data_IF_837491205275
#
_entry.id   IF_837491205275
#
_cell.length_a   1.000
_cell.length_b   1.000
_cell.length_c   1.000
_cell.angle_alpha   90.00
_cell.angle_beta   90.00
_cell.angle_gamma   90.00
#
_symmetry.space_group_name_H-M   'P 1'
#
loop_
_entity.id
_entity.type
_entity.pdbx_description
1 polymer ?
#
# COMPACT_ATOMS: atom_id res chain seq x y z
N UNK A 1 51.81 -37.89 7.05
CA UNK A 1 50.81 -36.49 6.80
C UNK A 1 50.27 -36.46 7.93
N UNK A 2 50.39 -35.31 8.75
CA UNK A 2 49.52 -34.86 9.90
C UNK A 2 48.15 -34.66 10.34
N UNK A 3 47.31 -35.69 11.36
CA UNK A 3 45.89 -36.15 11.55
C UNK A 3 45.53 -34.31 11.67
N UNK A 4 45.90 -33.48 12.35
CA UNK A 4 45.54 -32.40 12.87
C UNK A 4 45.63 -31.33 11.36
N UNK A 5 46.13 -31.40 10.37
CA UNK A 5 46.19 -31.25 9.32
C UNK A 5 44.88 -31.58 8.04
N UNK A 6 44.35 -32.58 8.80
CA UNK A 6 43.34 -33.01 7.61
C UNK A 6 42.01 -32.17 8.12
N UNK A 7 41.77 -32.43 9.65
CA UNK A 7 41.13 -32.18 10.60
C UNK A 7 40.99 -30.57 10.38
N UNK A 8 41.77 -29.83 10.71
CA UNK A 8 41.64 -28.43 10.29
C UNK A 8 40.83 -28.08 8.88
N UNK A 9 41.47 -28.46 8.00
CA UNK A 9 40.80 -28.55 6.60
C UNK A 9 39.23 -28.65 6.43
N UNK A 10 38.87 -30.00 7.04
CA UNK A 10 37.28 -30.10 7.18
C UNK A 10 36.49 -29.30 8.53
N UNK A 11 37.25 -28.62 9.34
CA UNK A 11 36.38 -27.58 10.05
C UNK A 11 36.21 -26.43 8.93
N UNK A 12 37.29 -25.94 8.55
CA UNK A 12 37.24 -24.86 7.60
C UNK A 12 36.16 -24.57 6.45
N UNK A 13 36.26 -25.86 6.04
CA UNK A 13 35.16 -26.06 4.49
C UNK A 13 33.92 -26.26 5.08
N UNK A 14 33.17 -27.12 6.57
CA UNK A 14 32.29 -26.77 7.03
C UNK A 14 31.91 -25.47 7.83
N UNK A 15 32.52 -24.81 8.42
CA UNK A 15 32.99 -23.13 9.05
C UNK A 15 32.40 -22.45 7.76
N UNK A 16 32.80 -22.45 6.41
CA UNK A 16 32.44 -21.68 5.01
C UNK A 16 31.24 -22.34 4.37
N UNK A 17 30.85 -23.33 4.64
CA UNK A 17 29.20 -23.84 3.96
C UNK A 17 28.22 -23.67 5.13
N UNK A 18 28.49 -23.11 6.45
CA UNK A 18 27.02 -23.01 6.86
C UNK A 18 27.47 -21.12 7.40
N UNK A 19 28.72 -20.42 6.73
CA UNK A 19 28.15 -18.96 6.77
C UNK A 19 28.10 -19.22 5.69
N UNK A 20 28.12 -19.70 4.40
CA UNK A 20 27.23 -19.17 3.01
C UNK A 20 26.14 -19.81 3.29
N UNK A 21 25.66 -20.29 3.91
CA UNK A 21 24.06 -20.79 4.35
C UNK A 21 23.61 -19.43 5.04
N UNK A 22 23.96 -19.06 6.01
CA UNK A 22 23.90 -17.92 7.13
C UNK A 22 23.74 -16.36 5.84
N UNK A 23 24.74 -16.07 4.81
CA UNK A 23 24.39 -15.59 4.02
C UNK A 23 23.11 -14.94 2.88
N UNK A 24 22.73 -16.33 2.65
CA UNK A 24 21.76 -16.59 1.80
C UNK A 24 20.24 -16.46 2.60
N UNK A 25 20.53 -17.03 3.67
CA UNK A 25 19.32 -16.88 4.15
C UNK A 25 19.36 -15.35 4.75
N UNK A 26 20.22 -14.35 5.07
CA UNK A 26 20.39 -13.18 5.39
C UNK A 26 20.28 -12.23 3.38
N UNK A 27 19.91 -12.92 2.73
CA UNK A 27 19.19 -11.99 1.58
C UNK A 27 17.87 -11.91 0.92
N UNK A 28 17.07 -12.59 1.91
CA UNK A 28 15.83 -13.06 1.67
C UNK A 28 15.07 -11.89 2.11
N UNK A 29 15.26 -10.48 3.42
CA UNK A 29 14.45 -9.54 3.50
C UNK A 29 14.12 -7.95 2.71
N UNK A 30 14.84 -8.11 1.38
CA UNK A 30 14.21 -7.42 0.56
C UNK A 30 13.00 -7.59 0.44
N UNK A 31 11.48 -7.21 0.64
CA UNK A 31 10.71 -7.79 -0.39
C UNK A 31 10.36 -7.40 -1.51
N UNK A 32 10.25 -8.59 -2.37
CA UNK A 32 10.11 -8.40 -3.79
C UNK A 32 9.23 -7.38 -4.19
N UNK A 33 10.05 -6.63 -4.77
CA UNK A 33 9.25 -5.39 -5.79
C UNK A 33 7.68 -6.01 -6.51
N UNK A 34 7.17 -5.12 -6.31
CA UNK A 34 5.65 -5.29 -6.82
C UNK A 34 5.39 -5.76 -8.19
N UNK A 35 4.99 -6.52 -8.58
CA UNK A 35 4.97 -7.07 -10.37
C UNK A 35 3.74 -6.20 -10.75
N UNK A 36 3.49 -6.17 -12.29
CA UNK A 36 2.44 -5.76 -12.89
C UNK A 36 1.25 -6.86 -12.44
N UNK A 37 1.62 -8.21 -11.91
CA UNK A 37 0.45 -8.88 -12.12
C UNK A 37 -0.44 -9.07 -10.40
N UNK A 38 0.50 -8.33 -10.03
CA UNK A 38 0.23 -8.06 -8.19
C UNK A 38 -0.34 -6.95 -8.51
N UNK A 39 0.02 -5.44 -9.24
CA UNK A 39 -1.20 -4.61 -9.26
C UNK A 39 -2.47 -5.03 -10.21
N UNK A 40 -2.26 -5.76 -11.57
CA UNK A 40 -4.04 -6.31 -12.13
C UNK A 40 -4.81 -7.27 -11.34
N UNK A 41 -4.01 -7.89 -10.20
CA UNK A 41 -4.93 -8.59 -8.69
C UNK A 41 -5.74 -7.11 -7.81
N UNK A 42 -4.70 -7.16 -7.75
CA UNK A 42 -5.16 -5.81 -6.81
C UNK A 42 -6.05 -5.00 -7.41
N UNK A 43 -6.36 -4.70 -8.80
CA UNK A 43 -7.25 -3.50 -9.02
C UNK A 43 -8.50 -4.33 -9.32
N UNK A 44 -8.20 -5.48 -9.88
CA UNK A 44 -9.72 -6.95 -9.79
C UNK A 44 -10.22 -7.05 -8.47
N UNK A 45 -9.01 -7.22 -7.55
CA UNK A 45 -9.96 -7.78 -6.24
C UNK A 45 -10.81 -6.33 -6.10
N UNK A 46 -10.51 -5.11 -6.19
CA UNK A 46 -11.73 -3.73 -5.73
C UNK A 46 -12.81 -3.62 -6.86
N UNK A 47 -12.55 -4.29 -7.94
CA UNK A 47 -13.89 -4.48 -9.04
C UNK A 47 -14.82 -5.58 -8.60
N UNK A 48 -14.27 -6.47 -7.81
CA UNK A 48 -14.96 -7.75 -7.33
C UNK A 48 -15.58 -7.11 -5.79
N UNK A 49 -15.06 -6.65 -5.34
CA UNK A 49 -15.29 -5.90 -4.30
C UNK A 49 -16.90 -5.47 -4.43
N UNK A 50 -16.35 -3.90 -5.61
CA UNK A 50 -17.88 -3.13 -6.16
C UNK A 50 -18.76 -4.07 -6.53
N UNK A 51 -18.43 -4.79 -7.32
CA UNK A 51 -19.93 -5.88 -7.97
C UNK A 51 -20.37 -6.36 -6.75
N UNK A 52 -20.18 -7.00 -5.55
CA UNK A 52 -20.50 -7.71 -3.91
C UNK A 52 -20.60 -6.55 -3.04
N UNK A 53 -20.82 -4.81 -3.39
CA UNK A 53 -21.05 -3.86 -2.64
C UNK A 53 -22.40 -4.07 -1.94
N UNK A 54 -23.14 -4.27 -2.39
CA UNK A 54 -24.43 -4.70 -2.13
C UNK A 54 -24.84 -5.93 -1.08
N UNK A 55 -24.32 -6.38 -1.09
CA UNK A 55 -24.12 -7.89 -0.47
C UNK A 55 -23.46 -7.23 0.59
N UNK A 56 -22.31 -6.85 0.72
CA UNK A 56 -21.55 -6.27 2.33
C UNK A 56 -22.33 -5.66 3.08
N UNK A 57 -23.17 -4.39 2.38
CA UNK A 57 -24.02 -3.15 3.31
C UNK A 57 -24.90 -4.02 3.42
N UNK A 58 -25.83 -4.86 3.20
CA UNK A 58 -27.00 -5.45 3.52
C UNK A 58 -26.35 -6.29 5.08
N UNK A 59 -25.55 -7.09 4.59
CA UNK A 59 -24.93 -8.14 5.83
C UNK A 59 -24.66 -6.86 6.67
N UNK A 60 -23.71 -5.60 6.99
CA UNK A 60 -23.26 -4.44 7.46
C UNK A 60 -24.73 -4.60 8.57
N UNK A 61 -26.09 -3.82 8.10
CA UNK A 61 -27.16 -3.23 8.47
C UNK A 61 -27.60 -4.53 9.20
N UNK A 62 -27.46 -5.84 8.40
CA UNK A 62 -28.24 -7.08 9.55
C UNK A 62 -27.65 -7.67 10.85
N UNK A 63 -25.92 -7.20 10.48
CA UNK A 63 -25.14 -7.29 11.64
C UNK A 63 -25.20 -6.28 12.96
N UNK A 64 -25.86 -5.32 12.07
CA UNK A 64 -25.69 -4.07 12.96
C UNK A 64 -24.55 -3.48 12.98
N UNK A 65 -23.72 -3.94 12.43
CA UNK A 65 -22.04 -3.20 12.68
C UNK A 65 -21.62 -2.10 12.36
N UNK A 66 -21.28 -1.62 12.67
CA UNK A 66 -20.43 -0.21 12.68
C UNK A 66 -19.54 0.54 11.18
N UNK A 67 -19.08 -1.00 11.03
CA UNK A 67 -18.44 -1.05 9.80
C UNK A 67 -18.62 -2.65 9.23
N UNK A 68 -17.86 -2.08 7.66
CA UNK A 68 -17.82 -4.20 6.90
C UNK A 68 -16.61 -4.47 7.46
N UNK A 69 -15.59 -3.89 8.49
CA UNK A 69 -14.56 -4.62 9.06
C UNK A 69 -14.77 -5.66 10.42
N UNK A 70 -15.86 -5.12 10.98
CA UNK A 70 -16.45 -5.92 12.12
C UNK A 70 -17.03 -7.17 12.02
N UNK A 71 -18.14 -6.44 11.32
CA UNK A 71 -19.11 -7.84 10.71
C UNK A 71 -18.65 -9.01 9.89
N UNK A 72 -19.09 -10.31 10.56
CA UNK A 72 -18.61 -11.67 10.60
C UNK A 72 -18.74 -11.91 9.07
N UNK A 73 -20.07 -11.83 8.62
CA UNK A 73 -21.01 -12.52 7.69
C UNK A 73 -20.04 -11.75 6.01
N UNK A 74 -20.27 -10.61 6.16
CA UNK A 74 -19.06 -9.32 5.52
C UNK A 74 -17.76 -9.97 5.33
N UNK A 75 -17.07 -10.30 6.43
CA UNK A 75 -15.72 -10.92 5.95
C UNK A 75 -15.62 -12.33 4.90
N UNK A 76 -17.02 -12.79 5.33
CA UNK A 76 -17.12 -14.38 4.09
C UNK A 76 -17.19 -13.77 2.63
N UNK A 77 -17.97 -12.74 2.80
CA UNK A 77 -18.17 -12.26 1.40
C UNK A 77 -16.82 -11.08 0.99
N UNK A 78 -16.51 -10.59 1.34
CA UNK A 78 -15.30 -9.97 1.23
C UNK A 78 -14.05 -11.30 0.85
N UNK A 79 -13.98 -11.89 1.67
CA UNK A 79 -13.08 -13.27 1.30
C UNK A 79 -13.26 -13.85 0.03
N UNK A 80 -14.68 -14.08 -0.34
CA UNK A 80 -14.73 -14.67 -1.53
C UNK A 80 -13.94 -13.67 -2.99
N UNK A 81 -14.77 -12.08 -2.76
CA UNK A 81 -14.26 -11.35 -3.77
C UNK A 81 -12.88 -11.34 -4.37
N UNK A 82 -11.70 -11.51 -3.11
CA UNK A 82 -10.68 -11.25 -2.79
C UNK A 82 -9.96 -12.43 -3.49
N UNK A 83 -10.76 -13.55 -3.07
CA UNK A 83 -10.24 -15.10 -3.73
C UNK A 83 -10.31 -15.18 -5.70
N UNK A 84 -11.58 -14.68 -5.59
CA UNK A 84 -11.47 -14.65 -7.39
C UNK A 84 -10.77 -13.89 -7.85
N UNK A 85 -10.38 -12.79 -7.24
CA UNK A 85 -8.98 -11.94 -7.91
C UNK A 85 -8.08 -12.98 -7.88
N UNK A 86 -8.05 -13.45 -7.34
CA UNK A 86 -6.47 -14.87 -7.00
C UNK A 86 -5.36 -14.59 -5.86
N UNK A 87 -5.90 -13.89 -4.94
CA UNK A 87 -5.53 -14.10 -3.12
C UNK A 87 -6.10 -14.98 -2.55
N UNK A 88 -4.77 -15.84 -2.27
CA UNK A 88 -4.92 -16.65 -0.91
C UNK A 88 -6.12 -16.80 -0.11
N UNK A 89 -5.87 -15.47 0.32
CA UNK A 89 -6.65 -15.32 1.19
C UNK A 89 -7.04 -14.14 1.62
N UNK A 90 -7.96 -13.46 2.57
CA UNK A 90 -8.16 -12.13 2.81
C UNK A 90 -6.96 -11.16 3.78
N UNK A 91 -5.87 -11.92 4.70
CA UNK A 91 -5.03 -11.46 5.34
C UNK A 91 -3.80 -11.11 4.35
N UNK A 92 -3.67 -12.19 3.23
CA UNK A 92 -2.60 -11.97 1.87
C UNK A 92 -3.44 -10.26 1.41
N UNK A 93 -4.33 -10.56 0.81
CA UNK A 93 -5.04 -9.11 0.32
C UNK A 93 -4.88 -7.98 0.90
N UNK A 94 -4.95 -7.68 2.26
CA UNK A 94 -5.18 -6.83 3.24
C UNK A 94 -3.52 -6.25 3.37
N UNK A 95 -2.52 -7.31 3.31
CA UNK A 95 -0.93 -6.53 3.24
C UNK A 95 -0.58 -6.13 2.25
N UNK A 96 -1.06 -6.87 0.96
CA UNK A 96 -1.08 -6.07 -0.30
C UNK A 96 -1.71 -4.63 -0.98
N UNK A 97 -3.18 -4.41 -0.18
CA UNK A 97 -3.74 -3.27 0.12
C UNK A 97 -2.56 -1.97 1.13
N UNK A 98 -2.14 -2.40 2.43
CA UNK A 98 -1.95 -1.49 2.75
C UNK A 98 -0.26 -1.03 2.23
N UNK A 99 0.67 -2.10 1.50
CA UNK A 99 1.96 -1.88 0.46
C UNK A 99 1.69 -0.71 -0.46
N UNK A 100 0.04 -1.04 -1.03
CA UNK A 100 -0.08 -0.58 -2.16
C UNK A 100 -0.22 0.94 -1.80
N UNK A 101 -1.62 1.05 -1.07
CA UNK A 101 -1.88 2.59 -0.43
C UNK A 101 -0.88 2.89 0.54
N UNK A 102 0.34 2.76 0.82
CA UNK A 102 1.71 3.71 1.81
C UNK A 102 2.09 3.44 0.26
N UNK A 103 2.78 3.04 -0.68
CA UNK A 103 3.33 3.25 -1.70
C UNK A 103 2.95 4.20 -2.90
N UNK A 104 1.48 4.30 -3.09
CA UNK A 104 0.68 5.44 -3.53
C UNK A 104 0.66 6.81 -2.65
N UNK A 105 0.42 6.93 -1.40
CA UNK A 105 0.82 8.12 -0.72
C UNK A 105 2.53 8.61 -0.86
N UNK A 106 3.43 7.86 -0.36
CA UNK A 106 4.75 8.43 -0.82
C UNK A 106 4.39 8.46 -2.22
N UNK A 107 4.20 8.24 -3.18
CA UNK A 107 4.24 8.31 -5.22
C UNK A 107 3.72 10.14 -4.87
N UNK A 108 2.49 10.39 -4.23
CA UNK A 108 1.45 11.06 -4.38
C UNK A 108 2.35 12.91 -3.53
N UNK A 109 3.23 12.56 -2.01
CA UNK A 109 4.35 13.53 -1.73
C UNK A 109 4.96 13.30 -3.05
N UNK A 110 5.70 12.62 -3.13
CA UNK A 110 7.23 13.03 -4.04
C UNK A 110 6.18 13.70 -5.36
N UNK A 111 5.06 13.94 -6.22
CA UNK A 111 4.51 14.66 -7.09
C UNK A 111 4.46 15.98 -7.06
N UNK A 112 3.58 15.98 -5.37
CA UNK A 112 3.99 17.62 -5.04
C UNK A 112 5.13 17.88 -4.40
N UNK A 113 6.22 17.32 -4.21
CA UNK A 113 7.22 18.05 -4.11
C UNK A 113 8.55 18.39 -5.22
N UNK A 114 7.75 17.40 -6.32
CA UNK A 114 8.38 17.61 -7.89
C UNK A 114 7.87 19.29 -8.20
N UNK A 115 6.52 19.40 -7.99
CA UNK A 115 5.35 20.64 -8.59
C UNK A 115 6.06 21.84 -7.46
N UNK A 116 6.50 21.78 -6.35
CA UNK A 116 6.71 22.58 -5.55
C UNK A 116 8.12 23.12 -5.51
N UNK A 117 9.05 22.34 -6.13
CA UNK A 117 10.73 22.43 -6.37
C UNK A 117 11.32 21.98 -4.70
N UNK A 118 10.41 21.66 -3.83
CA UNK A 118 10.75 21.51 -2.50
C UNK A 118 11.38 19.52 -2.40
N UNK A 119 12.32 19.13 -2.32
CA UNK A 119 12.94 17.68 -1.97
C UNK A 119 13.63 17.68 -1.23
N UNK A 120 13.47 18.54 -0.02
CA UNK A 120 14.12 18.29 0.80
C UNK A 120 13.86 19.14 2.71
N UNK A 121 12.41 19.36 3.39
CA UNK A 121 11.66 19.32 4.26
C UNK A 121 10.94 18.60 4.75
N UNK A 122 10.73 17.69 6.09
CA UNK A 122 9.96 17.45 7.09
C UNK A 122 8.96 18.47 7.53
N UNK A 123 8.32 18.25 6.23
CA UNK A 123 6.87 19.32 6.59
C UNK A 123 5.30 18.09 6.26
N UNK A 124 4.44 18.47 7.01
CA UNK A 124 3.20 17.29 7.27
C UNK A 124 2.82 17.49 5.61
N UNK A 125 2.53 16.27 4.67
CA UNK A 125 1.46 16.34 3.90
C UNK A 125 0.38 17.22 3.78
N UNK A 126 -0.75 17.70 4.77
CA UNK A 126 -1.19 18.74 4.81
C UNK A 126 -1.16 20.05 5.10
N UNK A 127 -0.44 20.16 5.77
CA UNK A 127 0.85 21.71 5.95
C UNK A 127 1.32 21.93 4.43
N UNK A 128 1.75 20.84 3.71
CA UNK A 128 2.32 21.03 2.01
C UNK A 128 1.07 21.86 1.16
N UNK A 129 0.11 21.24 1.23
CA UNK A 129 -0.96 21.04 0.82
C UNK A 129 -2.05 22.35 1.35
N UNK A 130 -2.10 22.74 2.18
CA UNK A 130 -2.67 24.08 2.68
C UNK A 130 -1.85 25.11 2.40
N UNK A 131 -0.42 24.85 2.00
CA UNK A 131 0.60 26.21 2.29
C UNK A 131 0.64 27.47 1.25
N UNK A 132 -0.32 28.60 1.24
CA UNK A 132 -0.64 29.43 0.21
C UNK A 132 0.57 29.90 0.18
N UNK A 133 1.78 30.05 0.50
CA UNK A 133 3.06 30.43 -0.20
C UNK A 133 3.67 29.59 -0.76
N UNK A 134 3.72 28.62 -0.95
CA UNK A 134 3.81 27.44 -1.81
C UNK A 134 3.26 27.60 -3.23
N UNK A 135 2.02 27.60 -3.50
CA UNK A 135 0.93 27.95 -3.84
C UNK A 135 0.99 29.35 -5.20
N UNK A 136 1.65 29.99 -4.64
CA UNK A 136 1.75 31.42 -4.90
C UNK A 136 2.45 31.39 -6.85
N UNK A 137 3.69 30.67 -6.69
CA UNK A 137 4.72 30.78 -8.02
C UNK A 137 4.13 29.36 -8.84
N UNK A 138 3.36 28.96 -8.61
CA UNK A 138 2.52 27.80 -9.80
C UNK A 138 1.86 28.67 -10.59
N UNK A 139 1.29 28.00 -12.02
CA UNK A 139 0.65 28.35 -13.27
C UNK A 139 -0.72 27.84 -12.71
N UNK A 140 -1.59 28.15 -12.73
CA UNK A 140 -2.73 27.62 -12.73
C UNK A 140 -3.37 26.02 -12.82
N UNK A 141 -2.71 25.64 -13.92
CA UNK A 141 -2.49 24.11 -14.44
C UNK A 141 -1.66 23.36 -13.26
N UNK A 142 -0.84 24.09 -12.69
CA UNK A 142 0.19 23.08 -11.64
C UNK A 142 -0.73 23.43 -10.43
N UNK A 143 -1.62 24.61 -10.29
CA UNK A 143 -2.13 23.96 -9.01
C UNK A 143 -3.81 23.48 -9.01
N UNK A 144 -4.22 23.19 -9.88
CA UNK A 144 -5.22 22.24 -10.11
C UNK A 144 -4.73 20.56 -10.27
N UNK A 145 -3.32 20.49 -10.72
CA UNK A 145 -2.79 18.97 -10.85
C UNK A 145 -2.39 19.17 -9.30
N UNK A 146 -2.09 20.10 -8.50
CA UNK A 146 -0.92 19.99 -7.20
C UNK A 146 -2.52 19.86 -6.06
N UNK A 147 -3.79 20.89 -6.46
CA UNK A 147 -5.09 19.99 -5.13
C UNK A 147 -5.61 18.73 -5.91
N UNK A 148 -5.12 18.23 -7.04
CA UNK A 148 -6.31 16.51 -7.37
C UNK A 148 -4.40 15.63 -6.68
N UNK A 149 -3.37 15.78 -6.52
CA UNK A 149 -2.22 14.88 -6.12
C UNK A 149 -2.87 15.40 -4.21
N UNK A 150 -2.97 16.43 -3.82
CA UNK A 150 -2.69 16.62 -2.21
C UNK A 150 -4.31 15.81 -1.48
N UNK A 151 -5.80 16.19 -2.09
CA UNK A 151 -5.60 15.35 -3.05
C UNK A 151 -5.87 13.78 -2.83
N UNK A 152 -5.70 12.95 -3.96
CA UNK A 152 -5.43 11.62 -3.19
C UNK A 152 -4.74 11.26 -2.19
N UNK A 153 -3.57 11.62 -1.75
CA UNK A 153 -2.52 11.90 -0.57
C UNK A 153 -3.15 11.79 0.62
N UNK A 154 -4.38 12.85 0.59
CA UNK A 154 -5.04 13.37 1.93
C UNK A 154 -6.14 12.17 2.33
N UNK A 155 -6.81 11.24 1.20
CA UNK A 155 -7.75 10.41 1.32
C UNK A 155 -7.15 9.35 1.73
N UNK A 156 -5.46 8.40 0.41
CA UNK A 156 -5.41 7.59 1.39
C UNK A 156 -4.61 7.42 2.85
N UNK A 157 -3.85 8.14 3.25
CA UNK A 157 -3.45 9.14 4.04
C UNK A 157 -4.22 8.43 5.60
N UNK A 158 -5.59 8.67 5.41
CA UNK A 158 -7.05 8.82 6.90
C UNK A 158 -6.83 7.12 6.53
N UNK A 159 -7.21 6.56 4.85
CA UNK A 159 -7.73 4.91 4.88
C UNK A 159 -6.40 4.33 5.81
N UNK A 160 -4.84 4.25 4.94
CA UNK A 160 -3.70 4.00 5.58
C UNK A 160 -3.56 3.79 7.44
N UNK A 161 -3.73 5.23 8.00
CA UNK A 161 -4.08 5.03 9.61
C UNK A 161 -4.92 4.56 10.14
N UNK A 162 -7.06 4.24 9.50
CA UNK A 162 -7.36 3.28 10.02
C UNK A 162 -7.07 1.86 9.59
N UNK A 163 -6.82 1.04 8.42
CA UNK A 163 -6.03 0.02 8.22
C UNK A 163 -5.14 -0.50 9.40
N UNK A 164 -3.91 0.30 9.08
CA UNK A 164 -2.60 -0.39 10.18
C UNK A 164 -2.86 0.07 11.69
N UNK A 165 -4.56 0.27 12.30
CA UNK A 165 -4.85 0.08 13.36
C UNK A 165 -5.71 -1.05 13.64
N UNK A 166 -6.41 -1.63 12.06
CA UNK A 166 -7.00 -2.73 12.31
C UNK A 166 -6.08 -4.37 11.78
N UNK A 167 -4.64 -4.00 10.96
CA UNK A 167 -3.85 -4.90 10.83
C UNK A 167 -2.78 -4.55 12.05
N UNK A 168 -2.84 -5.20 13.30
CA UNK A 168 -1.83 -4.91 14.26
C UNK A 168 -0.42 -5.29 14.11
N UNK A 169 0.17 -5.26 13.19
CA UNK A 169 1.37 -5.34 12.73
C UNK A 169 1.44 -4.92 11.11
N UNK A 170 1.94 -3.57 11.00
CA UNK A 170 2.84 -3.39 9.71
C UNK A 170 3.40 -1.83 10.62
N UNK A 171 4.67 -1.74 10.48
CA UNK A 171 5.58 -0.42 10.96
C UNK A 171 6.79 -0.16 10.38
N UNK A 172 6.77 0.18 9.15
CA UNK A 172 7.72 0.81 7.99
C UNK A 172 8.74 -0.71 7.27
N UNK A 173 8.48 -1.83 7.58
CA UNK A 173 8.97 -2.78 7.11
C UNK A 173 8.37 -3.20 5.60
N UNK A 174 7.60 -2.48 5.07
CA UNK A 174 6.86 -3.55 3.64
C UNK A 174 7.30 -2.43 2.24
N UNK A 175 7.64 -1.64 2.76
CA UNK A 175 7.82 -0.03 1.94
C UNK A 175 9.48 -0.43 1.01
N UNK A 176 9.12 -1.46 -0.26
CA UNK A 176 10.58 -1.61 -1.05
C UNK A 176 10.88 -0.28 -2.13
N UNK A 177 11.68 0.33 -2.29
CA UNK A 177 11.82 1.56 -2.92
C UNK A 177 11.82 1.02 -4.42
N UNK A 178 11.45 -0.01 -4.77
CA UNK A 178 11.10 -0.73 -6.04
C UNK A 178 9.44 -1.05 -6.30
N UNK A 179 9.32 -0.91 -5.44
CA UNK A 179 7.31 -0.20 -5.47
C UNK A 179 6.92 0.41 -5.86
N UNK A 180 7.65 1.84 -5.86
CA UNK A 180 7.42 3.00 -6.30
C UNK A 180 7.61 3.07 -7.67
N UNK A 181 8.32 2.81 -8.60
CA UNK A 181 8.40 2.62 -10.33
C UNK A 181 6.76 1.76 -10.64
N UNK A 182 6.64 0.58 -9.85
CA UNK A 182 5.63 0.52 -10.46
C UNK A 182 4.04 1.12 -9.63
N UNK A 183 3.93 1.79 -8.84
CA UNK A 183 3.29 2.14 -8.46
C UNK A 183 2.62 3.28 -9.18
N UNK A 184 3.64 4.03 -8.91
CA UNK A 184 3.46 5.27 -9.58
C UNK A 184 3.95 5.37 -11.50
N UNK A 185 3.58 4.26 -11.83
CA UNK A 185 3.04 3.77 -13.20
C UNK A 185 2.18 3.63 -13.58
N UNK A 186 0.94 2.99 -12.49
CA UNK A 186 -0.12 2.82 -12.65
C UNK A 186 -1.22 3.45 -11.54
N UNK A 187 -0.50 4.26 -11.21
CA UNK A 187 -0.99 4.80 -9.95
C UNK A 187 -2.48 5.90 -10.43
N UNK A 188 -2.94 6.13 -11.71
CA UNK A 188 -4.07 6.62 -11.97
C UNK A 188 -5.12 5.49 -11.86
N UNK A 189 -5.05 4.59 -12.24
CA UNK A 189 -5.82 3.12 -12.17
C UNK A 189 -5.95 2.90 -10.98
N UNK A 190 -4.54 2.28 -10.31
CA UNK A 190 -4.80 2.40 -8.51
C UNK A 190 -5.63 3.10 -8.10
N UNK A 191 -5.48 4.23 -8.13
CA UNK A 191 -6.39 5.77 -7.58
C UNK A 191 -7.91 5.40 -7.75
N UNK A 192 -8.28 5.03 -9.23
CA UNK A 192 -9.72 4.90 -9.52
C UNK A 192 -10.42 3.49 -9.33
N UNK A 193 -10.10 2.87 -9.38
CA UNK A 193 -10.16 1.41 -8.61
C UNK A 193 -10.50 1.37 -7.38
N UNK A 194 -9.57 1.99 -6.25
CA UNK A 194 -9.94 2.68 -5.01
C UNK A 194 -10.83 3.73 -4.34
N UNK A 195 -11.10 4.33 -5.78
CA UNK A 195 -12.12 5.38 -5.37
C UNK A 195 -13.36 4.94 -6.13
N UNK A 196 -13.95 3.99 -6.68
CA UNK A 196 -14.63 3.69 -7.04
C UNK A 196 -15.96 3.88 -6.24
N UNK A 197 -16.73 4.59 -6.68
CA UNK A 197 -17.83 5.33 -6.30
C UNK A 197 -19.16 4.08 -5.97
N UNK A 198 -19.12 2.82 -6.39
CA UNK A 198 -19.73 1.69 -5.68
C UNK A 198 -19.07 1.01 -4.67
N UNK A 199 -17.78 1.26 -4.30
CA UNK A 199 -17.26 0.37 -3.03
C UNK A 199 -18.19 1.06 -1.73
N UNK A 200 -18.30 0.15 -0.75
CA UNK A 200 -18.31 0.35 0.43
C UNK A 200 -17.92 1.54 1.43
N UNK A 201 -18.71 2.51 2.05
CA UNK A 201 -17.79 3.37 2.42
C UNK A 201 -16.45 3.56 3.12
N UNK A 202 -16.45 2.14 4.12
CA UNK A 202 -15.21 2.00 4.56
C UNK A 202 -14.03 1.59 3.32
N UNK A 203 -14.21 1.71 2.73
CA UNK A 203 -13.40 1.51 1.47
C UNK A 203 -13.21 2.03 0.43
N UNK A 204 -14.40 2.83 -0.01
CA UNK A 204 -14.14 3.92 -0.76
C UNK A 204 -13.21 5.12 -0.42
N UNK A 205 -12.14 5.54 -1.26
CA UNK A 205 -11.45 6.73 -1.11
C UNK A 205 -11.96 7.51 -2.07
N UNK A 206 -11.69 8.84 -1.71
CA UNK A 206 -12.08 9.93 -3.12
C UNK A 206 -11.07 11.72 -2.49
N UNK A 207 -11.34 12.39 -3.32
CA UNK A 207 -11.09 13.34 -3.38
C UNK A 207 -11.96 14.39 -2.61
N UNK A 208 -12.21 14.00 -1.52
CA UNK A 208 -13.00 15.62 -0.84
C UNK A 208 -11.94 16.57 -0.72
N UNK A 209 -12.43 17.62 -0.76
CA UNK A 209 -11.69 18.92 -0.37
C UNK A 209 -11.37 19.15 0.55
N UNK A 210 -10.06 19.33 0.80
CA UNK A 210 -8.96 19.66 2.06
C UNK A 210 -9.00 21.05 2.47
N UNK A 211 -10.12 21.69 2.16
CA UNK A 211 -10.52 23.26 3.02
C UNK A 211 -11.40 22.79 4.34
N UNK A 212 -12.10 21.51 4.64
CA UNK A 212 -12.82 21.38 5.74
C UNK A 212 -11.60 20.94 6.98
#
# INVERSE_FOLDING_TARGET
MDKNSFMLKNLCGVLLFVSSLLCLGACDTNPLALTEEDVERYIRAYENIAEVSGELEQARIDSKSLTIFDCEECRSIWRRAVQDAGYSDLKRFMLADLRINYTMHYAAYFRIGQMLGELGQDVSLEEVCRNPVLRRNLYEEEKAELDEYCGRAVAISRYVQMLSKFVTVISLEVLSKADFDIVNRYFDRLFEAISNPDLPSDLRRGSGDWDD
#
